data_IF_855147919741
#
_entry.id   IF_855147919741
#
_cell.length_a   1.000
_cell.length_b   1.000
_cell.length_c   1.000
_cell.angle_alpha   90.00
_cell.angle_beta   90.00
_cell.angle_gamma   90.00
#
_symmetry.space_group_name_H-M   'P 1'
#
loop_
_entity.id
_entity.type
_entity.pdbx_description
1 polymer ?
#
# COMPACT_ATOMS: atom_id res chain seq x y z
N UNK A 1 -9.09 25.29 13.02
CA UNK A 1 -7.95 24.69 13.46
C UNK A 1 -8.40 23.03 13.24
N UNK A 2 -7.60 22.38 12.41
CA UNK A 2 -7.98 20.64 12.00
C UNK A 2 -7.50 20.03 12.72
N UNK A 3 -8.04 18.69 13.08
CA UNK A 3 -7.44 17.62 13.58
C UNK A 3 -6.86 16.72 12.10
N UNK A 4 -5.52 16.63 12.26
CA UNK A 4 -4.93 15.61 11.17
C UNK A 4 -4.56 16.30 10.00
N UNK A 5 -3.89 15.40 8.83
CA UNK A 5 -3.61 16.09 7.52
C UNK A 5 -4.56 16.63 6.78
N UNK A 6 -4.69 17.72 6.54
CA UNK A 6 -6.37 18.00 5.48
C UNK A 6 -6.15 17.43 4.43
N UNK A 7 -5.43 17.17 3.76
CA UNK A 7 -5.16 16.64 2.29
C UNK A 7 -5.66 15.15 2.65
N UNK A 8 -5.19 13.93 3.29
CA UNK A 8 -5.38 12.81 3.36
C UNK A 8 -7.01 12.62 4.13
N UNK A 9 -7.59 14.13 4.64
CA UNK A 9 -9.01 13.77 5.13
C UNK A 9 -9.84 14.00 4.14
N UNK A 10 -9.57 14.82 3.37
CA UNK A 10 -10.57 14.95 1.95
C UNK A 10 -10.54 13.88 1.20
N UNK A 11 -9.25 13.39 0.86
CA UNK A 11 -9.65 12.34 0.45
C UNK A 11 -10.52 10.92 0.98
N UNK A 12 -10.03 10.85 2.40
CA UNK A 12 -10.91 10.14 2.69
C UNK A 12 -12.29 10.20 2.89
N UNK A 13 -12.84 11.79 3.15
CA UNK A 13 -14.19 12.04 2.84
C UNK A 13 -14.89 11.48 1.43
N UNK A 14 -13.76 12.03 0.18
CA UNK A 14 -14.36 11.76 -1.19
C UNK A 14 -14.88 10.33 -1.30
N UNK A 15 -13.73 9.54 -0.86
CA UNK A 15 -14.13 8.03 -0.79
C UNK A 15 -15.06 7.49 -0.24
N UNK A 16 -15.24 7.62 1.13
CA UNK A 16 -16.30 7.85 2.01
C UNK A 16 -17.93 7.83 1.57
N UNK A 17 -18.06 9.16 1.06
CA UNK A 17 -18.63 9.41 0.54
C UNK A 17 -19.78 8.56 -0.43
N UNK A 18 -18.81 8.07 -1.20
CA UNK A 18 -19.60 6.84 -2.78
C UNK A 18 -19.88 5.34 -2.02
N UNK A 19 -19.59 5.39 -0.59
CA UNK A 19 -19.41 4.05 -0.17
C UNK A 19 -21.16 3.50 0.04
N UNK A 20 -21.83 4.67 0.50
CA UNK A 20 -23.31 4.25 0.70
C UNK A 20 -24.17 4.00 -0.78
N UNK A 21 -24.28 4.84 -1.47
CA UNK A 21 -24.10 4.64 -3.42
C UNK A 21 -23.85 3.56 -3.78
N UNK A 22 -22.31 3.16 -3.63
CA UNK A 22 -22.27 1.54 -4.56
C UNK A 22 -22.98 0.75 -3.58
N UNK A 23 -22.98 0.37 -2.41
CA UNK A 23 -23.64 -0.71 -1.24
C UNK A 23 -25.12 -0.87 -2.39
N UNK A 24 -25.77 0.17 -2.21
CA UNK A 24 -27.15 0.60 -2.85
C UNK A 24 -27.07 -0.10 -4.25
N UNK A 25 -26.66 0.54 -5.30
CA UNK A 25 -26.24 -0.15 -6.54
C UNK A 25 -26.42 -1.18 -6.63
N UNK A 26 -25.56 -2.39 -5.65
CA UNK A 26 -25.44 -3.65 -5.67
C UNK A 26 -26.72 -3.97 -5.07
N UNK A 27 -27.09 -3.73 -4.18
CA UNK A 27 -28.91 -4.25 -3.75
C UNK A 27 -29.88 -4.13 -5.28
N UNK A 28 -29.82 -2.82 -5.52
CA UNK A 28 -30.88 -2.87 -6.94
C UNK A 28 -30.67 -3.60 -8.06
N UNK A 29 -28.90 -4.21 -8.13
CA UNK A 29 -28.92 -4.85 -9.42
C UNK A 29 -28.84 -6.42 -9.27
N UNK A 30 -29.21 -7.20 -7.72
CA UNK A 30 -29.10 -8.83 -7.21
C UNK A 30 -30.44 -8.88 -7.51
N UNK A 31 -30.04 -10.25 -8.50
CA UNK A 31 -30.99 -10.79 -8.83
C UNK A 31 -31.88 -11.79 -8.02
N UNK A 32 -30.85 -12.17 -7.08
CA UNK A 32 -31.41 -13.48 -5.96
C UNK A 32 -31.73 -12.67 -4.60
N UNK A 33 -33.51 -13.23 -4.51
CA UNK A 33 -33.65 -12.53 -3.12
C UNK A 33 -33.94 -11.57 -2.62
N UNK A 34 -34.10 -10.34 -3.69
CA UNK A 34 -34.47 -9.19 -4.01
C UNK A 34 -33.17 -8.30 -3.51
N UNK A 35 -31.66 -8.94 -4.15
CA UNK A 35 -30.00 -8.43 -3.95
C UNK A 35 -29.88 -8.35 -2.03
N UNK A 36 -30.96 -8.90 -1.28
CA UNK A 36 -30.07 -9.08 -0.39
C UNK A 36 -29.01 -9.90 -0.08
N UNK A 37 -28.53 -11.12 -0.51
CA UNK A 37 -27.86 -11.60 -0.28
C UNK A 37 -26.94 -11.57 -0.90
N UNK A 38 -26.24 -10.77 -2.10
CA UNK A 38 -25.34 -10.44 -2.91
C UNK A 38 -25.06 -9.25 -1.85
N UNK A 39 -25.60 -8.23 -1.43
CA UNK A 39 -25.49 -6.96 -0.51
C UNK A 39 -24.55 -7.74 0.53
N UNK A 40 -25.28 -8.81 1.59
CA UNK A 40 -24.87 -9.30 2.57
C UNK A 40 -23.20 -9.94 1.97
N UNK A 41 -22.77 -10.25 1.30
CA UNK A 41 -21.93 -11.25 0.38
C UNK A 41 -20.71 -10.18 0.18
N UNK A 42 -20.83 -9.10 -0.23
CA UNK A 42 -20.40 -7.70 -0.41
C UNK A 42 -20.08 -7.35 1.06
N UNK A 43 -20.59 -7.20 1.81
CA UNK A 43 -20.57 -6.46 3.13
C UNK A 43 -19.30 -6.91 3.83
N UNK A 44 -19.89 -8.83 4.06
CA UNK A 44 -18.76 -9.74 4.41
C UNK A 44 -17.40 -9.29 3.69
N UNK A 45 -17.31 -9.83 2.46
CA UNK A 45 -15.77 -9.57 1.91
C UNK A 45 -15.38 -8.09 2.28
N UNK A 46 -16.15 -7.06 2.04
CA UNK A 46 -15.65 -6.21 2.50
C UNK A 46 -15.07 -6.40 3.79
N UNK A 47 -16.03 -6.44 5.03
CA UNK A 47 -14.97 -6.65 6.31
C UNK A 47 -13.80 -7.64 6.52
N UNK A 48 -14.09 -8.74 5.84
CA UNK A 48 -12.66 -9.71 6.06
C UNK A 48 -11.51 -8.63 5.16
N UNK A 49 -11.76 -7.71 4.25
CA UNK A 49 -10.78 -7.13 3.36
C UNK A 49 -10.08 -6.06 4.17
N UNK A 50 -10.97 -5.28 4.73
CA UNK A 50 -10.55 -4.13 5.99
C UNK A 50 -9.76 -5.37 7.52
N UNK A 51 -10.18 -6.09 7.97
CA UNK A 51 -9.68 -7.03 8.53
C UNK A 51 -8.39 -7.22 8.27
N UNK A 52 -8.52 -7.33 7.38
CA UNK A 52 -6.85 -8.27 6.53
C UNK A 52 -5.84 -7.30 6.68
N UNK A 53 -6.53 -5.98 5.77
CA UNK A 53 -5.83 -4.92 5.79
C UNK A 53 -5.17 -4.07 7.25
N UNK A 54 -6.06 -3.96 7.99
CA UNK A 54 -5.55 -3.78 9.23
C UNK A 54 -4.23 -4.81 10.19
N UNK A 55 -4.78 -6.23 9.85
CA UNK A 55 -4.03 -7.29 10.35
C UNK A 55 -2.38 -7.07 9.86
N UNK A 56 -2.58 -6.38 8.63
CA UNK A 56 -0.72 -6.71 7.88
C UNK A 56 -0.33 -4.82 7.97
N UNK A 57 -1.49 -4.16 8.17
CA UNK A 57 -0.79 -2.37 8.37
C UNK A 57 -0.36 -2.37 10.00
N UNK A 58 -0.52 -3.31 10.95
CA UNK A 58 -0.56 -3.11 12.30
C UNK A 58 1.13 -4.20 12.04
N UNK A 59 1.34 -4.83 11.27
CA UNK A 59 2.19 -5.80 11.55
C UNK A 59 3.76 -5.21 11.43
N UNK A 60 4.79 -5.02 12.36
CA UNK A 60 5.89 -4.67 12.51
C UNK A 60 6.99 -5.52 13.08
N UNK A 61 7.81 -5.25 12.37
CA UNK A 61 9.17 -5.83 13.07
C UNK A 61 9.82 -5.45 13.83
N UNK A 62 10.13 -5.35 15.45
CA UNK A 62 10.76 -4.88 16.17
C UNK A 62 12.32 -4.78 15.95
N UNK A 63 13.22 -4.14 16.43
CA UNK A 63 14.43 -4.46 15.91
C UNK A 63 15.11 -3.81 17.54
N UNK A 64 15.34 -4.80 18.66
CA UNK A 64 15.94 -4.70 19.48
C UNK A 64 17.02 -3.46 19.53
N UNK A 65 17.09 -2.66 20.51
CA UNK A 65 18.52 -1.40 20.52
C UNK A 65 19.01 -1.41 22.00
N UNK A 66 19.86 -1.05 21.90
CA UNK A 66 20.12 -1.08 23.66
C UNK A 66 21.25 0.20 23.42
N UNK A 67 21.16 1.27 24.42
CA UNK A 67 21.94 2.73 24.91
C UNK A 67 22.90 2.08 25.34
N UNK A 68 23.88 2.78 25.09
CA UNK A 68 25.05 2.87 26.15
C UNK A 68 24.79 3.22 27.77
N UNK A 69 25.33 2.39 28.31
CA UNK A 69 24.88 2.63 30.15
C UNK A 69 25.58 3.70 30.36
N UNK A 70 25.62 5.30 31.01
CA UNK A 70 26.42 5.77 31.83
C UNK A 70 26.51 5.12 32.90
N UNK A 71 27.82 4.92 33.56
CA UNK A 71 28.40 4.37 34.81
C UNK A 71 28.36 5.80 35.78
N UNK A 72 27.91 6.12 36.80
CA UNK A 72 27.71 7.49 37.71
C UNK A 72 28.27 6.70 39.09
N UNK A 73 29.27 6.88 39.27
CA UNK A 73 29.68 6.57 40.70
C UNK A 73 29.64 4.84 40.54
N UNK A 74 29.54 4.07 42.09
CA UNK A 74 29.29 2.61 41.34
C UNK A 74 27.84 1.91 40.87
N UNK A 75 27.31 3.00 40.81
CA UNK A 75 25.92 2.21 39.96
C UNK A 75 25.23 2.66 38.87
N UNK A 76 25.36 1.26 38.09
CA UNK A 76 25.56 1.72 36.67
C UNK A 76 23.53 1.92 36.63
N UNK A 77 23.57 3.21 35.84
CA UNK A 77 22.54 3.83 35.48
C UNK A 77 22.53 3.85 34.04
N UNK A 78 20.92 3.41 33.79
CA UNK A 78 20.55 3.60 31.93
C UNK A 78 20.91 2.17 31.54
N UNK A 79 20.48 2.00 30.34
CA UNK A 79 20.56 0.56 29.67
C UNK A 79 18.81 0.32 29.28
N UNK A 80 17.94 0.48 29.25
CA UNK A 80 16.54 0.42 28.67
C UNK A 80 16.96 0.07 27.14
N UNK A 81 16.57 -1.52 27.36
CA UNK A 81 15.83 -2.25 25.96
C UNK A 81 14.82 -1.35 25.25
N UNK A 82 15.09 -0.29 24.22
CA UNK A 82 13.89 -0.06 23.08
C UNK A 82 14.02 -0.88 21.72
N UNK A 83 12.53 -0.47 21.05
CA UNK A 83 13.10 -1.28 19.87
C UNK A 83 13.05 0.21 18.99
N UNK A 84 13.29 -0.19 17.47
CA UNK A 84 13.06 0.68 16.36
C UNK A 84 11.75 -0.68 15.82
N UNK A 85 10.68 -0.13 15.39
CA UNK A 85 9.53 -0.50 14.84
C UNK A 85 9.84 -0.23 13.38
N UNK A 86 9.99 -1.21 12.23
CA UNK A 86 9.97 -1.26 11.25
C UNK A 86 8.79 -1.75 10.51
N UNK A 87 7.40 -0.90 10.00
CA UNK A 87 6.08 -1.66 9.73
C UNK A 87 6.90 -2.73 8.49
N UNK A 88 5.57 -3.88 8.37
CA UNK A 88 5.85 -4.06 7.04
C UNK A 88 5.49 -3.17 5.85
N UNK A 89 4.70 -2.82 6.06
CA UNK A 89 4.24 -1.44 4.85
C UNK A 89 4.34 -0.11 5.28
N UNK A 90 5.93 -0.14 5.09
CA UNK A 90 6.58 1.41 5.60
C UNK A 90 5.64 2.52 4.02
N UNK A 91 5.56 2.31 3.03
CA UNK A 91 4.90 2.98 1.92
C UNK A 91 3.85 3.68 2.15
N UNK A 92 2.53 2.92 2.95
CA UNK A 92 0.92 3.30 3.20
C UNK A 92 0.37 3.25 1.61
N UNK A 93 -0.36 3.83 1.32
CA UNK A 93 -0.67 3.41 0.09
C UNK A 93 -0.26 4.42 -1.08
N UNK A 94 0.66 4.96 -0.83
CA UNK A 94 1.45 6.12 -1.83
C UNK A 94 2.18 5.14 -3.13
N UNK A 95 2.59 3.78 -2.94
CA UNK A 95 3.00 3.30 -4.32
C UNK A 95 1.87 2.97 -5.12
N UNK A 96 0.82 2.58 -4.73
CA UNK A 96 -0.72 2.18 -5.52
C UNK A 96 -1.16 3.56 -6.36
N UNK A 97 -1.35 4.53 -5.68
CA UNK A 97 -1.85 5.97 -6.38
C UNK A 97 -0.67 6.41 -7.30
N UNK A 98 0.71 5.98 -7.60
CA UNK A 98 1.99 6.54 -8.02
C UNK A 98 1.31 5.41 -9.35
N UNK A 99 1.49 4.18 -9.15
CA UNK A 99 1.24 3.06 -10.53
C UNK A 99 -0.12 3.40 -10.56
N UNK A 100 -1.16 3.93 -10.61
CA UNK A 100 -2.36 4.24 -11.38
C UNK A 100 -2.48 5.44 -11.69
N UNK A 101 -1.64 6.56 -11.40
CA UNK A 101 -1.46 7.68 -11.96
C UNK A 101 -0.64 7.89 -13.18
N UNK A 102 0.14 6.40 -13.46
CA UNK A 102 1.43 6.52 -14.38
C UNK A 102 0.47 5.31 -15.52
N UNK A 103 -0.19 4.58 -15.02
CA UNK A 103 -1.48 4.26 -15.78
C UNK A 103 -2.18 4.59 -16.43
N UNK A 104 -2.85 5.88 -16.04
CA UNK A 104 -3.71 6.84 -16.27
C UNK A 104 -2.98 7.71 -17.59
N UNK A 105 -1.53 7.76 -17.75
CA UNK A 105 -1.14 9.01 -19.09
C UNK A 105 -1.15 8.38 -20.08
N UNK A 106 -1.22 7.13 -20.52
CA UNK A 106 -1.10 6.26 -21.92
C UNK A 106 -2.56 6.27 -22.59
N UNK A 107 -3.26 6.20 -21.10
CA UNK A 107 -5.16 6.45 -21.58
C UNK A 107 -5.57 7.79 -21.91
N UNK A 108 -4.79 9.01 -21.02
CA UNK A 108 -5.25 10.35 -21.43
C UNK A 108 -4.70 10.80 -22.75
N UNK A 109 -3.36 9.86 -23.00
CA UNK A 109 -3.22 10.34 -24.37
C UNK A 109 -3.83 9.85 -25.51
N UNK A 110 -4.33 9.24 -25.20
CA UNK A 110 -5.25 8.14 -26.74
C UNK A 110 -6.42 9.28 -26.79
N UNK A 111 -7.00 9.19 -25.39
CA UNK A 111 -8.21 9.88 -25.62
C UNK A 111 -8.07 11.68 -25.78
N UNK A 112 -7.17 12.66 -26.16
CA UNK A 112 -6.75 14.07 -26.30
C UNK A 112 -6.40 13.79 -27.59
N UNK A 113 -5.32 12.74 -28.18
CA UNK A 113 -5.29 12.01 -29.22
C UNK A 113 -6.17 11.89 -30.56
N UNK A 114 -7.95 11.48 -29.91
CA UNK A 114 -8.43 11.15 -31.04
C UNK A 114 -8.21 10.26 -32.02
N UNK A 115 -6.82 9.59 -31.92
CA UNK A 115 -6.30 8.76 -33.04
C UNK A 115 -7.02 7.52 -32.98
N UNK A 116 -6.96 6.60 -33.84
CA UNK A 116 -7.58 5.31 -34.18
C UNK A 116 -6.51 4.54 -35.10
N UNK A 117 -5.22 5.04 -34.88
CA UNK A 117 -4.09 3.91 -35.13
C UNK A 117 -4.00 3.17 -34.41
N UNK A 118 -3.60 2.18 -35.05
CA UNK A 118 -3.36 0.68 -34.39
C UNK A 118 -2.78 0.32 -33.28
N UNK A 119 -1.71 1.67 -32.88
CA UNK A 119 -0.75 1.69 -31.42
C UNK A 119 -2.03 2.12 -30.39
N UNK A 120 -2.94 3.43 -30.98
CA UNK A 120 -3.95 3.78 -29.69
C UNK A 120 -4.58 2.68 -29.86
N UNK A 121 -5.63 2.38 -30.75
CA UNK A 121 -6.67 1.06 -30.51
C UNK A 121 -6.14 -0.25 -29.82
N UNK A 122 -5.06 -0.85 -29.97
CA UNK A 122 -4.06 -1.37 -28.98
C UNK A 122 -4.06 -1.01 -27.19
N UNK A 123 -3.73 0.20 -27.37
CA UNK A 123 -3.75 0.63 -25.94
C UNK A 123 -4.98 0.71 -25.37
N UNK A 124 -6.13 1.45 -25.99
CA UNK A 124 -6.99 1.39 -25.31
C UNK A 124 -7.63 -0.41 -25.02
N UNK A 125 -7.70 -0.97 -25.69
CA UNK A 125 -8.33 -2.47 -25.89
C UNK A 125 -7.45 -3.26 -24.47
N UNK A 126 -6.11 -2.80 -24.49
CA UNK A 126 -4.91 -3.83 -23.29
C UNK A 126 -5.27 -2.51 -21.77
N UNK A 127 -5.01 -1.30 -22.16
CA UNK A 127 -5.09 -0.59 -20.72
C UNK A 127 -6.38 0.13 -20.33
N UNK A 128 -7.71 -0.11 -21.31
CA UNK A 128 -9.02 0.93 -20.69
C UNK A 128 -9.76 -0.13 -20.14
N UNK A 129 -10.09 -1.55 -21.13
CA UNK A 129 -10.53 -2.52 -20.05
C UNK A 129 -10.29 -3.26 -19.15
N UNK A 130 -10.10 -3.00 -17.85
CA UNK A 130 -9.58 -3.47 -16.55
C UNK A 130 -9.47 -5.07 -16.33
N UNK A 131 -10.07 -5.59 -17.77
CA UNK A 131 -10.23 -7.35 -17.41
C UNK A 131 -9.62 -7.96 -18.33
N UNK A 132 -8.28 -7.47 -18.18
CA UNK A 132 -7.45 -8.17 -19.81
C UNK A 132 -6.07 -8.21 -18.72
N UNK A 133 -5.27 -9.60 -18.44
CA UNK A 133 -4.56 -10.12 -17.39
C UNK A 133 -3.21 -9.15 -17.80
N UNK A 134 -3.04 -8.40 -18.84
CA UNK A 134 -2.25 -7.55 -18.90
C UNK A 134 -2.20 -6.10 -18.09
N UNK A 135 -3.16 -5.76 -17.82
CA UNK A 135 -3.09 -4.62 -17.23
C UNK A 135 -3.13 -5.22 -16.14
N UNK A 136 -3.60 -6.26 -15.50
CA UNK A 136 -3.44 -6.57 -14.09
C UNK A 136 -1.94 -6.63 -13.61
N UNK A 137 -1.28 -7.72 -14.79
CA UNK A 137 -0.26 -7.71 -14.43
C UNK A 137 0.80 -6.74 -14.46
N UNK A 138 0.58 -5.93 -14.86
CA UNK A 138 1.65 -4.41 -15.30
C UNK A 138 1.07 -3.81 -13.85
N UNK A 139 -0.15 -3.48 -14.04
CA UNK A 139 -0.46 -2.91 -12.31
C UNK A 139 -0.01 -3.43 -11.08
N UNK A 140 0.04 -4.93 -11.01
CA UNK A 140 1.04 -5.55 -10.30
C UNK A 140 2.47 -5.43 -9.89
N UNK A 141 2.97 -5.40 -11.50
CA UNK A 141 4.15 -5.15 -11.40
C UNK A 141 4.73 -3.70 -10.89
N UNK A 142 4.28 -2.58 -11.56
CA UNK A 142 4.45 -1.37 -11.23
C UNK A 142 3.61 -0.92 -9.52
N UNK A 143 2.96 -1.66 -9.15
CA UNK A 143 2.82 -1.38 -7.63
C UNK A 143 4.09 -1.98 -6.51
N UNK A 144 4.44 -3.12 -7.01
CA UNK A 144 5.63 -3.79 -6.94
C UNK A 144 6.96 -2.98 -6.85
N UNK A 145 6.87 -2.31 -8.22
CA UNK A 145 8.10 -1.86 -7.82
C UNK A 145 7.97 -0.13 -7.49
N UNK A 146 7.42 0.56 -7.64
CA UNK A 146 6.58 1.57 -6.92
C UNK A 146 7.08 1.28 -5.42
N UNK A 147 6.29 0.21 -4.41
CA UNK A 147 6.82 -0.37 -3.34
C UNK A 147 8.07 0.01 -2.87
N UNK A 148 9.12 -0.88 -3.65
CA UNK A 148 10.19 -1.09 -3.52
C UNK A 148 11.00 0.60 -3.59
N UNK A 149 10.76 1.15 -4.51
CA UNK A 149 11.08 2.29 -4.79
C UNK A 149 10.90 3.43 -3.55
N UNK A 150 9.28 3.31 -3.27
CA UNK A 150 8.83 4.15 -1.94
C UNK A 150 10.11 3.94 -1.22
N UNK A 151 10.31 3.02 -0.60
CA UNK A 151 11.07 2.19 0.55
C UNK A 151 12.47 2.72 0.63
N UNK A 152 13.12 2.76 -0.31
CA UNK A 152 14.77 2.76 -1.00
C UNK A 152 14.59 4.30 -0.83
N UNK A 153 13.69 5.93 -0.86
CA UNK A 153 14.31 6.73 -1.15
C UNK A 153 13.30 7.25 0.49
N UNK A 154 12.61 6.48 0.86
CA UNK A 154 11.92 7.08 2.33
C UNK A 154 12.37 6.98 3.22
N UNK A 155 13.38 5.92 3.52
CA UNK A 155 14.07 5.19 4.66
C UNK A 155 15.10 5.16 4.26
N UNK A 156 16.86 6.19 4.87
CA UNK A 156 17.86 6.14 4.45
C UNK A 156 18.51 5.38 5.90
N UNK A 157 18.36 3.93 5.63
CA UNK A 157 19.64 3.16 6.70
C UNK A 157 20.87 3.44 7.16
N UNK A 158 21.39 4.27 6.53
CA UNK A 158 23.00 4.90 6.75
C UNK A 158 22.44 5.96 7.43
N UNK A 159 21.68 6.74 7.15
CA UNK A 159 21.47 7.84 8.58
C UNK A 159 20.84 7.55 9.59
N UNK A 160 20.21 6.53 9.80
CA UNK A 160 19.21 5.75 10.73
C UNK A 160 20.25 5.25 11.49
N UNK A 161 21.65 4.58 10.97
CA UNK A 161 22.54 3.93 11.72
C UNK A 161 23.77 4.97 12.23
N UNK A 162 23.61 5.90 11.78
CA UNK A 162 24.81 7.43 11.97
C UNK A 162 24.17 8.22 13.42
N UNK A 163 22.29 8.02 13.18
CA UNK A 163 21.83 8.34 14.46
C UNK A 163 22.00 7.88 15.35
N UNK A 164 21.92 6.65 15.30
CA UNK A 164 22.05 5.62 16.72
C UNK A 164 23.38 5.81 17.12
N UNK A 165 24.27 5.79 16.55
CA UNK A 165 25.95 5.89 16.92
C UNK A 165 26.24 7.41 17.51
N UNK A 166 25.53 8.09 17.19
CA UNK A 166 25.44 9.39 17.68
C UNK A 166 25.09 9.71 19.23
N UNK A 167 23.54 9.04 19.17
CA UNK A 167 23.27 8.36 20.37
C UNK A 167 23.29 7.61 21.40
N UNK A 168 24.71 6.78 20.76
CA UNK A 168 24.94 5.99 21.83
C UNK A 168 24.28 4.56 21.73
N UNK A 169 23.12 4.27 20.76
CA UNK A 169 22.76 3.45 20.32
C UNK A 169 23.27 2.38 19.50
N UNK A 170 23.25 0.93 19.55
CA UNK A 170 23.95 -0.30 19.19
C UNK A 170 22.54 -1.45 19.13
N UNK A 171 22.52 -1.89 18.76
CA UNK A 171 21.86 -3.26 17.82
C UNK A 171 23.11 -4.39 18.97
N UNK A 172 22.33 -5.55 19.53
CA UNK A 172 23.48 -6.17 20.18
C UNK A 172 23.77 -7.22 19.09
N UNK A 173 24.66 -7.56 18.78
CA UNK A 173 25.58 -8.16 17.96
C UNK A 173 26.29 -7.85 17.00
N UNK A 174 25.99 -6.49 16.45
CA UNK A 174 26.12 -5.90 15.11
C UNK A 174 27.23 -4.30 15.91
N UNK A 175 28.23 -3.79 15.33
CA UNK A 175 29.08 -2.65 15.63
C UNK A 175 28.23 -1.80 15.18
N UNK A 176 28.25 -0.46 15.60
CA UNK A 176 27.48 0.91 15.34
C UNK A 176 28.18 1.47 14.20
N UNK A 177 27.66 1.69 12.84
CA UNK A 177 28.08 2.58 11.76
C UNK A 177 27.37 1.61 10.53
N UNK A 178 28.54 1.74 9.64
CA UNK A 178 28.47 0.83 8.54
C UNK A 178 27.73 -0.75 8.52
N UNK A 179 28.07 -1.47 9.45
CA UNK A 179 27.51 -2.74 9.84
C UNK A 179 25.91 -2.68 10.00
N UNK A 180 25.20 -1.59 10.95
CA UNK A 180 24.22 -1.59 11.40
C UNK A 180 23.25 -1.00 10.19
N UNK A 181 24.33 -0.03 8.80
CA UNK A 181 23.27 0.04 8.04
C UNK A 181 22.80 -0.97 7.10
N UNK A 182 24.02 -1.48 6.91
CA UNK A 182 23.34 -3.31 6.09
C UNK A 182 22.83 -3.69 6.52
N UNK A 183 22.72 -4.02 7.71
CA UNK A 183 21.61 -5.04 8.71
C UNK A 183 20.13 -4.58 8.59
N UNK A 184 20.07 -3.09 8.51
CA UNK A 184 18.90 -2.79 8.66
C UNK A 184 18.27 -2.31 6.97
N UNK A 185 19.20 -2.55 5.99
CA UNK A 185 19.14 -2.25 4.67
C UNK A 185 18.47 -4.24 4.77
N UNK A 186 19.51 -5.27 5.06
CA UNK A 186 18.84 -6.37 4.67
C UNK A 186 17.97 -6.54 5.27
N UNK A 187 17.21 -5.88 6.95
CA UNK A 187 15.83 -6.29 6.82
C UNK A 187 14.77 -5.42 6.29
N UNK A 188 15.04 -4.40 5.98
CA UNK A 188 14.15 -3.74 5.13
C UNK A 188 13.83 -4.70 3.85
N UNK A 189 14.33 -4.39 2.86
CA UNK A 189 14.83 -5.44 1.56
C UNK A 189 13.75 -6.84 2.01
N UNK A 190 13.94 -7.40 3.17
CA UNK A 190 13.43 -8.79 3.31
C UNK A 190 11.67 -8.44 3.42
N UNK A 191 11.55 -7.48 4.42
CA UNK A 191 10.65 -6.93 4.50
C UNK A 191 9.26 -6.61 3.54
N UNK A 192 9.93 -5.60 2.62
CA UNK A 192 9.47 -5.01 1.17
C UNK A 192 9.23 -5.94 0.74
N UNK A 193 9.78 -7.26 0.40
CA UNK A 193 9.43 -8.22 -0.77
C UNK A 193 7.90 -8.98 -0.25
N UNK A 194 7.57 -9.65 0.89
CA UNK A 194 6.22 -9.55 1.19
C UNK A 194 4.90 -8.50 1.60
N UNK A 195 5.96 -7.22 1.79
CA UNK A 195 4.37 -5.91 1.67
C UNK A 195 4.24 -5.28 0.65
N UNK A 196 4.92 -5.33 -0.35
CA UNK A 196 4.74 -5.13 -1.53
C UNK A 196 3.91 -5.93 -2.52
N UNK A 197 4.35 -7.61 -2.19
CA UNK A 197 3.45 -8.57 -2.91
C UNK A 197 1.59 -8.65 -2.57
N UNK A 198 2.00 -8.43 -1.13
CA UNK A 198 0.61 -8.25 -0.57
C UNK A 198 -0.11 -7.21 -0.97
N UNK A 199 0.43 -5.88 -0.55
CA UNK A 199 0.14 -4.62 -0.97
C UNK A 199 -0.85 -5.06 -2.93
N UNK A 200 0.21 -5.32 -3.73
CA UNK A 200 0.08 -5.40 -5.18
C UNK A 200 -1.45 -5.94 -4.96
N UNK A 201 -1.52 -7.69 -4.47
CA UNK A 201 -2.57 -8.50 -4.32
C UNK A 201 -3.62 -7.76 -3.82
N UNK A 202 -4.03 -7.23 -2.95
CA UNK A 202 -5.07 -6.42 -2.05
C UNK A 202 -5.68 -4.96 -3.41
N UNK A 203 -4.17 -4.46 -4.07
CA UNK A 203 -5.22 -4.14 -5.32
C UNK A 203 -5.40 -4.27 -6.10
N UNK A 204 -5.47 -5.48 -6.69
CA UNK A 204 -6.10 -6.19 -7.74
C UNK A 204 -7.01 -6.84 -6.73
N UNK A 205 -7.63 -7.17 -5.69
CA UNK A 205 -8.92 -7.48 -5.21
C UNK A 205 -10.45 -6.94 -5.79
N UNK A 206 -10.39 -5.75 -5.91
CA UNK A 206 -11.28 -5.09 -6.41
C UNK A 206 -11.35 -4.90 -8.03
N UNK A 207 -10.90 -4.74 -9.03
CA UNK A 207 -10.56 -5.48 -10.67
C UNK A 207 -10.66 -7.07 -10.33
N UNK A 208 -10.54 -7.81 -9.83
CA UNK A 208 -10.86 -8.94 -9.61
C UNK A 208 -12.54 -9.67 -9.44
N UNK A 209 -12.71 -8.66 -8.52
CA UNK A 209 -14.50 -8.99 -7.93
C UNK A 209 -15.01 -8.65 -9.08
N UNK A 210 -14.81 -7.17 -9.70
CA UNK A 210 -15.49 -6.68 -10.96
C UNK A 210 -15.12 -7.63 -12.17
N UNK A 211 -13.91 -8.32 -13.11
CA UNK A 211 -14.57 -9.17 -13.52
C UNK A 211 -15.24 -10.67 -13.24
N UNK A 212 -15.52 -10.88 -12.09
CA UNK A 212 -15.91 -12.75 -11.26
C UNK A 212 -17.33 -12.32 -11.40
N UNK A 213 -17.61 -11.38 -10.71
CA UNK A 213 -19.28 -10.85 -10.30
C UNK A 213 -20.16 -10.52 -11.41
N UNK A 214 -19.38 -10.75 -12.58
CA UNK A 214 -20.28 -10.60 -14.15
C UNK A 214 -20.80 -9.35 -14.60
N UNK A 215 -20.27 -8.37 -15.58
CA UNK A 215 -20.92 -8.17 -16.13
C UNK A 215 -21.52 -7.05 -16.18
N UNK A 216 -21.24 -6.35 -14.96
CA UNK A 216 -21.65 -4.96 -14.43
C UNK A 216 -21.03 -3.72 -14.91
N UNK A 217 -20.97 -3.23 -16.41
CA UNK A 217 -20.46 -2.55 -17.47
C UNK A 217 -20.52 -1.54 -16.56
N UNK A 218 -19.25 -0.89 -17.10
CA UNK A 218 -18.49 0.34 -17.04
C UNK A 218 -18.55 1.37 -15.84
N UNK A 219 -19.61 1.25 -14.84
CA UNK A 219 -19.83 2.05 -13.49
C UNK A 219 -19.57 1.48 -12.03
N UNK A 220 -18.53 0.68 -12.03
CA UNK A 220 -18.26 0.55 -10.82
C UNK A 220 -16.95 1.57 -10.14
N UNK A 221 -17.53 2.26 -9.40
CA UNK A 221 -16.89 3.55 -9.16
C UNK A 221 -15.67 3.64 -7.95
N UNK A 222 -15.20 1.97 -7.98
CA UNK A 222 -13.83 1.64 -6.53
C UNK A 222 -12.54 2.05 -7.38
N UNK A 223 -12.37 2.15 -8.74
CA UNK A 223 -11.68 2.70 -9.73
C UNK A 223 -11.86 4.67 -9.45
N UNK A 224 -11.34 5.15 -8.81
CA UNK A 224 -11.76 7.16 -8.45
C UNK A 224 -11.58 7.56 -9.62
N UNK A 225 -13.25 8.11 -10.22
CA UNK A 225 -13.20 9.31 -10.17
C UNK A 225 -14.67 9.59 -9.15
#
# INVERSE_FOLDING_TARGET
RGIGNGMSILMFISIAATFPGALWAIKESGKLADGWIEFGTVILIGFVMVALVVFVEQAQRRIPVQYAKRMIGRRSYGGTSTYIPLKVNQAGVIPVIFASSLLFIPSLIVQFSGSTAGWATWIQDHFVTGDHPYYIAVYFVLIVFFAFFYVAISFNPDEVADNMKKYGGFIPGIRAGRPTAEYLSYVLNRITWPGSLYLGLIALVPTMALAGFGGANQNFPFGGT
#
